data_IF_485263599574
#
_entry.id   IF_485263599574
#
_cell.length_a   1.000
_cell.length_b   1.000
_cell.length_c   1.000
_cell.angle_alpha   90.00
_cell.angle_beta   90.00
_cell.angle_gamma   90.00
#
_symmetry.space_group_name_H-M   'P 1'
#
loop_
_entity.id
_entity.type
_entity.pdbx_description
1 polymer ?
#
# COMPACT_ATOMS: atom_id res chain seq x y z
N UNK A 1 4.34 2.09 20.75
CA UNK A 1 3.61 3.14 20.14
C UNK A 1 1.87 2.58 19.92
N UNK A 2 0.90 3.71 20.29
CA UNK A 2 -0.35 3.44 20.14
C UNK A 2 -0.98 3.88 19.14
N UNK A 3 -1.78 3.20 18.41
CA UNK A 3 -2.20 3.70 17.08
C UNK A 3 -3.73 3.58 17.24
N UNK A 4 -4.48 4.58 16.42
CA UNK A 4 -6.15 4.57 16.23
C UNK A 4 -6.34 4.61 14.68
N UNK A 5 -7.25 3.41 14.19
CA UNK A 5 -7.65 3.86 12.62
C UNK A 5 -9.06 3.50 12.96
N UNK A 6 -9.59 4.35 11.90
CA UNK A 6 -11.06 3.63 11.21
C UNK A 6 -11.09 2.44 10.48
N UNK A 7 -11.89 1.49 10.76
CA UNK A 7 -12.30 0.27 10.71
C UNK A 7 -13.32 -0.01 9.42
N UNK A 8 -13.81 -0.39 8.75
CA UNK A 8 -14.86 -1.00 7.78
C UNK A 8 -14.35 -2.83 7.04
N UNK A 9 -15.54 -3.11 7.17
CA UNK A 9 -15.28 -4.92 6.34
C UNK A 9 -14.21 -4.70 5.14
N UNK A 10 -14.42 -4.02 3.93
CA UNK A 10 -13.78 -3.97 3.31
C UNK A 10 -13.74 -2.55 2.69
N UNK A 11 -12.36 -2.40 3.18
CA UNK A 11 -12.25 -0.33 2.71
C UNK A 11 -11.36 -0.29 1.45
N UNK A 12 -11.06 -1.40 0.90
CA UNK A 12 -10.60 -1.11 -0.84
C UNK A 12 -11.46 -2.41 -1.39
N UNK A 13 -12.76 -2.57 -1.22
CA UNK A 13 -13.80 -3.51 -1.79
C UNK A 13 -12.90 -5.33 -2.35
N UNK A 14 -12.70 -5.38 -2.87
CA UNK A 14 -11.87 -6.86 -3.64
C UNK A 14 -10.89 -6.44 -3.91
N UNK A 15 -10.41 -6.02 -4.08
CA UNK A 15 -9.23 -5.13 -4.89
C UNK A 15 -7.53 -5.68 -4.34
N UNK A 16 -7.36 -6.82 -5.23
CA UNK A 16 -5.97 -7.90 -5.26
C UNK A 16 -4.91 -7.30 -4.85
N UNK A 17 -3.96 -7.49 -4.08
CA UNK A 17 -2.44 -7.64 -3.67
C UNK A 17 -1.77 -7.64 -4.65
N UNK A 18 -0.81 -7.12 -5.04
CA UNK A 18 0.37 -6.97 -6.05
C UNK A 18 1.42 -7.95 -5.54
N UNK A 19 1.36 -9.12 -5.93
CA UNK A 19 2.43 -10.18 -5.23
C UNK A 19 3.90 -9.09 -6.24
N UNK A 20 4.63 -8.35 -5.23
CA UNK A 20 6.19 -7.86 -5.76
C UNK A 20 7.03 -8.94 -5.97
N UNK A 21 7.10 -9.95 -5.19
CA UNK A 21 8.01 -11.00 -4.58
C UNK A 21 7.68 -11.61 -6.34
N UNK A 22 6.36 -12.16 -7.05
CA UNK A 22 6.76 -12.54 -8.64
C UNK A 22 7.09 -11.67 -9.81
N UNK A 23 6.14 -10.30 -9.53
CA UNK A 23 6.22 -9.37 -10.32
C UNK A 23 7.32 -8.12 -10.81
N UNK A 24 8.19 -8.03 -9.65
CA UNK A 24 9.77 -7.16 -9.77
C UNK A 24 10.74 -7.88 -10.47
N UNK A 25 10.12 -9.46 -10.67
CA UNK A 25 11.05 -10.51 -11.80
C UNK A 25 11.22 -9.54 -12.86
N UNK A 26 10.69 -8.71 -13.14
CA UNK A 26 10.11 -7.87 -14.97
C UNK A 26 11.01 -7.03 -14.96
N UNK A 27 12.22 -6.70 -14.02
CA UNK A 27 12.79 -5.53 -13.86
C UNK A 27 14.48 -5.46 -12.98
N UNK A 28 15.21 -5.71 -13.33
CA UNK A 28 16.70 -5.83 -13.12
C UNK A 28 16.59 -4.71 -11.92
N UNK A 29 16.53 -3.99 -12.35
CA UNK A 29 16.56 -3.10 -11.24
C UNK A 29 16.18 -3.16 -9.66
N UNK A 30 14.96 -4.38 -9.53
CA UNK A 30 14.27 -4.37 -8.75
C UNK A 30 15.05 -6.12 -7.93
N UNK A 31 15.88 -6.21 -8.54
CA UNK A 31 16.65 -7.74 -7.95
C UNK A 31 17.23 -7.46 -6.87
N UNK A 32 17.27 -8.50 -6.28
CA UNK A 32 17.91 -8.47 -4.54
C UNK A 32 17.15 -7.77 -3.28
N UNK A 33 15.62 -6.89 -3.59
CA UNK A 33 14.72 -6.29 -3.16
C UNK A 33 14.24 -7.45 -2.39
N UNK A 34 13.88 -7.15 -1.20
CA UNK A 34 13.09 -8.20 -0.32
C UNK A 34 11.54 -7.92 0.25
N UNK A 35 10.54 -7.98 -0.84
CA UNK A 35 9.43 -7.66 -0.80
C UNK A 35 8.86 -8.23 0.25
N UNK A 36 7.81 -7.76 1.45
CA UNK A 36 7.06 -8.43 2.08
C UNK A 36 5.76 -9.65 1.33
N UNK A 37 5.72 -10.97 2.11
CA UNK A 37 5.21 -12.25 1.40
C UNK A 37 3.73 -11.15 1.37
N UNK A 38 2.97 -11.97 0.53
CA UNK A 38 1.03 -11.63 0.28
C UNK A 38 0.91 -12.38 1.35
N UNK A 39 0.07 -12.15 2.49
CA UNK A 39 -0.46 -12.82 3.19
C UNK A 39 -1.82 -13.22 2.71
N UNK A 40 -2.41 -14.69 4.22
CA UNK A 40 -3.21 -15.37 3.35
C UNK A 40 -4.43 -14.74 2.92
N UNK A 41 -4.65 -13.40 3.39
CA UNK A 41 -5.59 -12.98 2.27
C UNK A 41 -5.13 -11.64 1.83
N UNK A 42 -5.05 -11.99 0.27
CA UNK A 42 -4.39 -11.76 -0.97
C UNK A 42 -5.19 -10.44 -1.29
N UNK A 43 -6.21 -9.12 -0.71
CA UNK A 43 -6.76 -8.40 -0.75
C UNK A 43 -6.09 -7.30 0.01
N UNK A 44 -6.49 -5.63 0.20
CA UNK A 44 -5.94 -5.18 0.54
C UNK A 44 -6.99 -4.68 1.61
N UNK A 45 -6.28 -4.59 2.71
CA UNK A 45 -6.78 -4.72 4.24
C UNK A 45 -7.07 -3.55 4.46
N UNK A 46 -6.07 -2.27 4.37
CA UNK A 46 -5.83 -1.48 5.27
C UNK A 46 -5.21 -0.25 4.42
N UNK A 47 -5.88 1.41 4.77
CA UNK A 47 -5.66 2.48 3.60
C UNK A 47 -4.90 3.48 4.60
N UNK A 48 -3.57 3.72 4.89
CA UNK A 48 -3.16 4.89 5.62
C UNK A 48 -2.93 5.77 5.45
N UNK A 49 -3.38 7.14 5.36
CA UNK A 49 -3.36 8.22 5.23
C UNK A 49 -2.60 9.24 5.45
N UNK A 50 -2.69 10.68 5.26
CA UNK A 50 -1.67 11.40 5.95
C UNK A 50 -1.32 11.62 7.29
N UNK A 51 -2.05 11.48 7.73
CA UNK A 51 -2.10 11.50 9.48
C UNK A 51 -1.01 10.55 10.00
N UNK A 52 -0.89 9.83 9.40
CA UNK A 52 0.45 9.02 9.59
C UNK A 52 1.87 9.19 8.40
N UNK A 53 2.05 10.40 7.85
CA UNK A 53 2.79 10.67 7.05
C UNK A 53 4.14 10.07 6.93
N UNK A 54 4.73 9.84 8.06
CA UNK A 54 6.01 9.91 8.33
C UNK A 54 6.22 7.72 8.38
N UNK A 55 5.45 7.56 8.66
CA UNK A 55 5.14 5.71 7.65
C UNK A 55 5.48 5.62 6.11
N UNK A 56 5.28 6.67 5.78
CA UNK A 56 5.95 6.55 4.06
C UNK A 56 7.23 7.17 3.64
N UNK A 57 7.68 7.76 5.09
CA UNK A 57 9.00 8.11 4.23
C UNK A 57 9.83 7.11 3.80
N UNK A 58 10.30 7.62 3.04
CA UNK A 58 11.73 6.97 2.22
C UNK A 58 12.97 6.76 3.26
N UNK A 59 13.14 5.62 3.34
CA UNK A 59 14.59 5.73 4.19
C UNK A 59 15.72 5.44 2.87
N UNK A 60 14.92 4.44 1.91
CA UNK A 60 15.94 4.27 0.75
C UNK A 60 15.15 3.75 -0.62
N UNK A 61 15.40 4.41 -1.66
CA UNK A 61 14.79 4.55 -3.19
C UNK A 61 15.73 3.65 -3.92
N UNK A 62 15.13 2.83 -4.76
CA UNK A 62 15.91 2.05 -6.17
C UNK A 62 14.87 2.58 -6.95
N UNK A 63 15.33 3.24 -8.03
CA UNK A 63 14.64 4.18 -9.17
C UNK A 63 15.14 2.83 -10.47
N UNK A 64 13.80 3.08 -11.44
CA UNK A 64 14.23 2.52 -12.45
C UNK A 64 14.05 3.18 -13.90
N UNK A 65 13.98 3.13 -15.00
CA UNK A 65 13.71 3.91 -16.11
C UNK A 65 12.44 4.78 -16.16
N UNK A 66 12.11 5.76 -17.01
CA UNK A 66 10.84 6.63 -16.89
C UNK A 66 9.93 6.09 -17.19
N UNK A 67 8.84 5.04 -16.57
CA UNK A 67 7.84 4.41 -16.36
C UNK A 67 7.66 3.23 -16.46
N UNK A 68 8.85 2.45 -15.34
CA UNK A 68 9.16 1.29 -14.66
C UNK A 68 8.87 1.80 -12.91
N UNK A 69 8.19 0.37 -12.09
CA UNK A 69 8.03 1.00 -11.40
C UNK A 69 9.18 1.12 -10.22
N UNK A 70 9.39 2.06 -9.44
CA UNK A 70 10.66 2.56 -8.36
C UNK A 70 10.18 1.61 -6.80
N UNK A 71 10.83 0.70 -6.18
CA UNK A 71 10.93 0.21 -4.72
C UNK A 71 11.03 1.19 -3.77
N UNK A 72 10.95 1.29 -2.61
CA UNK A 72 10.65 2.60 -1.30
C UNK A 72 10.81 1.99 -0.26
N UNK A 73 11.50 1.75 0.48
CA UNK A 73 11.89 1.14 1.59
C UNK A 73 11.46 2.35 2.53
N UNK A 74 10.64 1.86 3.44
CA UNK A 74 10.01 2.97 4.51
C UNK A 74 9.99 2.36 5.72
N UNK A 75 9.22 2.74 6.81
CA UNK A 75 9.11 2.36 7.97
C UNK A 75 8.90 1.04 8.26
N UNK A 76 7.97 1.11 7.34
CA UNK A 76 7.26 -0.10 7.07
C UNK A 76 7.34 -1.20 6.34
N UNK A 77 8.48 -1.04 5.83
CA UNK A 77 9.04 -2.30 4.94
C UNK A 77 9.19 -1.51 3.57
N UNK A 78 9.64 -2.60 3.13
CA UNK A 78 9.89 -2.31 1.31
C UNK A 78 8.51 -2.36 0.59
N UNK A 79 8.07 -1.62 -0.19
CA UNK A 79 7.08 -1.40 -1.05
C UNK A 79 7.65 -0.63 -2.49
N UNK A 80 6.26 -1.17 -3.66
CA UNK A 80 6.83 -1.10 -4.53
C UNK A 80 6.05 -0.32 -5.30
N UNK A 81 6.40 1.14 -6.33
CA UNK A 81 5.50 1.86 -6.26
C UNK A 81 5.47 2.48 -7.82
N UNK A 82 4.24 2.67 -9.27
CA UNK A 82 4.08 2.15 -9.92
C UNK A 82 3.21 1.44 -10.69
N UNK A 83 3.22 1.36 -12.19
CA UNK A 83 2.39 -0.09 -13.19
C UNK A 83 3.10 -1.01 -12.61
N UNK A 84 2.31 -2.07 -12.75
CA UNK A 84 3.05 -3.48 -13.07
C UNK A 84 2.38 -3.85 -14.91
N UNK A 85 3.65 -4.70 -14.86
CA UNK A 85 3.28 -5.21 -16.53
C UNK A 85 1.75 -5.67 -17.00
N UNK A 86 1.00 -5.92 -16.19
CA UNK A 86 -0.21 -6.38 -16.38
C UNK A 86 -1.29 -5.73 -16.40
N UNK A 87 -1.16 -4.13 -15.63
CA UNK A 87 -1.91 -2.84 -15.72
C UNK A 87 -1.62 -2.07 -16.76
N UNK A 88 -0.68 -2.44 -17.51
CA UNK A 88 -0.35 -1.32 -18.69
C UNK A 88 -1.34 -1.48 -19.83
N UNK A 89 -2.36 -3.00 -19.49
CA UNK A 89 -3.01 -3.42 -20.83
C UNK A 89 -4.28 -3.31 -20.06
N UNK A 90 -4.77 -2.84 -18.90
CA UNK A 90 -5.99 -2.64 -17.63
C UNK A 90 -6.20 -1.25 -18.04
N UNK A 91 -7.29 -0.83 -17.65
CA UNK A 91 -7.81 1.10 -17.80
C UNK A 91 -6.91 1.65 -16.37
N UNK A 92 -6.21 2.67 -15.89
CA UNK A 92 -5.63 2.99 -14.70
C UNK A 92 -6.89 2.89 -13.70
N UNK A 93 -6.91 1.99 -12.75
CA UNK A 93 -7.87 2.73 -11.35
C UNK A 93 -7.10 3.34 -10.85
N UNK A 94 -8.34 4.27 -10.31
CA UNK A 94 -7.88 5.50 -8.93
C UNK A 94 -8.90 5.24 -8.15
N UNK A 95 -8.54 4.54 -6.83
CA UNK A 95 -9.98 4.89 -6.09
C UNK A 95 -9.68 6.09 -5.17
N UNK A 96 -10.95 6.86 -4.97
CA UNK A 96 -11.02 8.04 -3.49
C UNK A 96 -11.48 8.13 -2.98
N UNK A 97 -11.32 7.25 -1.83
CA UNK A 97 -11.91 7.20 -0.18
C UNK A 97 -12.05 8.86 0.32
N UNK A 98 -13.05 9.11 0.29
CA UNK A 98 -13.58 10.49 0.99
C UNK A 98 -14.28 10.60 2.08
N UNK A 99 -13.65 11.06 3.68
CA UNK A 99 -14.45 11.04 4.69
C UNK A 99 -14.98 12.38 5.20
N UNK A 100 -15.89 12.14 5.26
CA UNK A 100 -16.92 13.38 5.33
C UNK A 100 -16.96 13.30 7.32
N UNK A 101 -16.14 14.80 7.67
CA UNK A 101 -16.70 14.56 9.28
C UNK A 101 -17.59 15.11 9.75
N UNK A 102 -18.59 14.05 9.89
CA UNK A 102 -19.79 14.36 10.84
C UNK A 102 -19.84 15.13 12.01
N UNK A 103 -19.95 16.06 12.70
CA UNK A 103 -19.92 16.28 14.34
C UNK A 103 -20.58 15.52 14.98
N UNK A 104 -20.04 14.33 15.59
CA UNK A 104 -20.16 13.96 17.13
C UNK A 104 -21.65 13.29 16.83
N UNK A 105 -21.09 11.69 17.26
CA UNK A 105 -20.89 10.96 18.65
C UNK A 105 -20.47 9.34 18.20
N UNK A 106 -19.72 8.99 19.39
CA UNK A 106 -19.74 7.40 19.33
C UNK A 106 -18.80 7.00 18.51
N UNK A 107 -17.18 7.08 19.08
CA UNK A 107 -16.82 6.38 18.34
C UNK A 107 -15.66 5.33 19.49
N UNK A 108 -16.21 3.98 19.17
CA UNK A 108 -15.53 2.87 19.63
C UNK A 108 -14.19 2.64 19.55
N UNK A 109 -12.69 2.20 21.15
CA UNK A 109 -12.19 2.47 20.90
C UNK A 109 -11.66 0.70 20.67
N UNK A 110 -10.98 0.26 19.93
CA UNK A 110 -10.36 -1.15 19.91
C UNK A 110 -8.83 -1.45 20.46
N UNK A 111 -8.74 -1.74 21.45
CA UNK A 111 -7.12 -1.80 21.83
C UNK A 111 -6.76 -2.61 20.87
N UNK A 112 -6.02 -3.08 20.25
CA UNK A 112 -4.79 -4.37 19.41
C UNK A 112 -3.74 -4.59 20.69
N UNK A 113 -3.92 -5.28 21.57
CA UNK A 113 -2.98 -5.76 22.75
C UNK A 113 -1.54 -6.71 21.54
#
# INVERSE_FOLDING_TARGET
MKFAAFTTDKVTCDRAVVNWNINAKHWPHLDGIKFPEVGSRPVVDLLIGIDYAYLHHSLKDVYGCPGDPDARLMPLGWACIGSTRSSLHSPPMSEFARTYFTGSSDLEHVNLN
#
